data_IF_683965601371
#
_entry.id   IF_683965601371
#
_cell.length_a   1.000
_cell.length_b   1.000
_cell.length_c   1.000
_cell.angle_alpha   90.00
_cell.angle_beta   90.00
_cell.angle_gamma   90.00
#
_symmetry.space_group_name_H-M   'P 1'
#
loop_
_entity.id
_entity.type
_entity.pdbx_description
1 polymer ?
#
# COMPACT_ATOMS: atom_id res chain seq x y z
N UNK A 1 -13.81 11.23 15.48
CA UNK A 1 -13.88 12.21 15.28
C UNK A 1 -15.42 12.70 14.94
N UNK A 2 -16.00 13.53 14.80
CA UNK A 2 -17.50 13.94 14.29
C UNK A 2 -17.12 14.10 12.56
N UNK A 3 -17.72 14.27 12.00
CA UNK A 3 -17.66 14.10 10.45
C UNK A 3 -17.14 15.86 10.18
N UNK A 4 -16.41 16.66 9.00
CA UNK A 4 -16.27 17.43 9.15
C UNK A 4 -15.61 18.16 9.64
N UNK A 5 -15.02 18.15 10.84
CA UNK A 5 -14.40 19.00 11.89
C UNK A 5 -12.76 19.85 11.70
N UNK A 6 -12.95 19.38 10.56
CA UNK A 6 -10.99 19.69 10.14
C UNK A 6 -11.72 20.66 8.50
N UNK A 7 -12.85 20.09 8.09
CA UNK A 7 -13.38 20.59 6.85
C UNK A 7 -12.62 22.32 6.92
N UNK A 8 -12.26 22.18 5.49
CA UNK A 8 -11.93 24.06 5.10
C UNK A 8 -10.37 24.57 5.61
N UNK A 9 -10.16 23.40 6.72
CA UNK A 9 -8.36 24.07 7.38
C UNK A 9 -7.43 24.02 5.98
N UNK A 10 -7.09 25.49 5.08
CA UNK A 10 -6.49 25.49 4.41
C UNK A 10 -5.43 25.62 5.03
N UNK A 11 -4.85 26.03 6.26
CA UNK A 11 -3.91 26.29 6.21
C UNK A 11 -3.46 25.24 7.19
N UNK A 12 -3.49 23.89 7.54
CA UNK A 12 -3.44 22.88 8.21
C UNK A 12 -2.35 21.90 7.05
N UNK A 13 -1.02 21.96 7.27
CA UNK A 13 0.11 21.22 6.29
C UNK A 13 0.13 19.83 6.72
N UNK A 14 -0.66 19.49 8.08
CA UNK A 14 0.22 18.26 8.49
C UNK A 14 -0.73 17.68 9.77
N UNK A 15 -1.10 16.63 9.58
CA UNK A 15 -1.91 16.34 11.29
C UNK A 15 -1.48 14.60 11.39
N UNK A 16 -1.83 14.51 12.79
CA UNK A 16 -1.73 12.89 13.40
C UNK A 16 -2.79 12.52 13.48
N UNK A 17 -3.06 11.31 12.64
CA UNK A 17 -4.63 10.60 13.22
C UNK A 17 -4.57 9.63 14.08
N UNK A 18 -4.70 9.82 15.42
CA UNK A 18 -4.68 8.92 17.08
C UNK A 18 -5.14 7.33 15.82
N UNK A 19 -4.18 6.36 16.85
CA UNK A 19 -4.67 5.10 17.03
C UNK A 19 -5.83 4.79 17.02
N UNK A 20 -6.78 5.63 17.95
CA UNK A 20 -7.53 4.91 18.45
C UNK A 20 -8.87 4.86 17.52
N UNK A 21 -8.78 5.91 16.56
CA UNK A 21 -9.86 5.57 15.59
C UNK A 21 -9.79 4.76 14.66
N UNK A 22 -11.00 4.10 14.31
CA UNK A 22 -11.43 3.13 13.18
C UNK A 22 -11.89 3.24 11.83
N UNK A 23 -12.36 4.40 11.66
CA UNK A 23 -13.11 4.83 10.75
C UNK A 23 -12.44 6.49 10.61
N UNK A 24 -12.37 6.72 9.67
CA UNK A 24 -12.26 8.31 8.83
C UNK A 24 -13.51 8.88 8.43
N UNK A 25 -14.05 9.65 9.20
CA UNK A 25 -15.07 9.92 8.80
C UNK A 25 -15.56 10.54 7.58
N UNK A 26 -16.53 10.99 7.02
CA UNK A 26 -16.95 12.19 6.14
C UNK A 26 -16.43 13.34 6.43
N UNK A 27 -15.68 13.71 5.07
CA UNK A 27 -15.88 15.72 4.94
C UNK A 27 -14.53 15.58 6.07
N UNK A 28 -13.83 15.01 6.87
CA UNK A 28 -13.17 15.12 7.78
C UNK A 28 -11.83 15.92 7.45
N UNK A 29 -11.57 16.22 5.99
CA UNK A 29 -10.78 16.94 6.08
C UNK A 29 -10.81 17.74 4.70
N UNK A 30 -11.87 17.40 4.13
CA UNK A 30 -12.31 17.90 2.92
C UNK A 30 -11.82 19.43 2.71
N UNK A 31 -11.57 19.66 1.97
CA UNK A 31 -10.92 21.22 1.42
C UNK A 31 -9.86 21.78 2.13
N UNK A 32 -9.29 20.94 2.84
CA UNK A 32 -7.87 20.89 3.59
C UNK A 32 -6.95 21.63 2.99
N UNK A 33 -6.59 22.29 1.72
CA UNK A 33 -5.84 21.99 1.29
C UNK A 33 -4.46 22.46 0.48
N UNK A 34 -4.11 23.17 1.81
CA UNK A 34 -3.03 22.85 2.48
C UNK A 34 -1.57 21.52 3.14
N UNK A 35 -2.64 20.45 3.22
CA UNK A 35 -2.57 19.43 3.78
C UNK A 35 -1.53 18.54 2.76
N UNK A 36 0.14 18.58 3.27
CA UNK A 36 0.98 18.19 1.97
C UNK A 36 1.48 16.49 2.28
N UNK A 37 0.56 15.78 3.60
CA UNK A 37 0.94 14.52 3.61
C UNK A 37 0.44 14.06 5.06
N UNK A 38 -0.27 13.23 4.59
CA UNK A 38 -0.87 12.44 6.07
C UNK A 38 -0.74 10.74 6.20
N UNK A 39 -0.67 10.49 7.41
CA UNK A 39 -0.70 8.90 7.93
C UNK A 39 -1.40 8.37 8.46
N UNK A 40 -2.45 7.60 7.97
CA UNK A 40 -3.76 7.01 7.86
C UNK A 40 -2.96 5.56 8.67
N UNK A 41 -3.56 5.35 10.40
CA UNK A 41 -3.14 4.19 11.15
C UNK A 41 -3.55 3.09 10.87
N UNK A 42 -3.14 1.74 11.19
CA UNK A 42 -3.45 0.73 11.14
C UNK A 42 -4.51 0.58 11.66
N UNK A 43 -5.34 1.31 12.58
CA UNK A 43 -6.41 1.01 13.08
C UNK A 43 -8.01 1.26 12.58
N UNK A 44 -7.52 2.19 10.90
CA UNK A 44 -8.55 2.78 9.83
C UNK A 44 -8.92 1.86 9.21
N UNK A 45 -10.60 1.05 9.16
CA UNK A 45 -10.79 0.24 8.77
C UNK A 45 -11.55 0.84 7.68
N UNK A 46 -12.03 1.60 6.86
CA UNK A 46 -12.90 2.61 6.28
C UNK A 46 -12.27 4.23 5.83
N UNK A 47 -12.18 4.43 5.03
CA UNK A 47 -12.27 5.60 4.74
C UNK A 47 -13.61 6.73 4.20
N UNK A 48 -14.04 7.74 4.77
CA UNK A 48 -15.43 8.04 4.68
C UNK A 48 -15.50 8.86 3.30
N UNK A 49 -16.53 8.94 2.95
CA UNK A 49 -16.87 10.07 1.68
C UNK A 49 -16.37 11.10 2.14
N UNK A 50 -15.67 11.92 0.75
CA UNK A 50 -15.11 13.13 0.31
C UNK A 50 -14.01 13.53 1.28
N UNK A 51 -13.44 12.28 2.39
CA UNK A 51 -12.86 12.24 3.65
C UNK A 51 -11.20 13.19 3.35
N UNK A 52 -10.50 13.46 2.20
CA UNK A 52 -9.74 14.15 1.95
C UNK A 52 -9.89 14.86 0.51
N UNK A 53 -11.33 15.10 0.11
CA UNK A 53 -11.60 15.54 -1.03
C UNK A 53 -11.23 17.26 -0.79
N UNK A 54 -10.34 17.59 -2.28
CA UNK A 54 -10.11 18.97 -2.34
C UNK A 54 -8.54 19.06 -1.73
N UNK A 55 -7.48 17.66 -1.22
CA UNK A 55 -6.66 18.08 -0.67
C UNK A 55 -5.46 18.11 -1.74
N UNK A 56 -5.55 19.49 -2.05
CA UNK A 56 -4.82 19.98 -3.14
C UNK A 56 -3.50 19.73 -3.19
N UNK A 57 -2.76 20.40 -1.98
CA UNK A 57 -1.33 20.08 -1.91
C UNK A 57 -1.40 18.38 -1.13
N UNK A 58 -1.73 17.27 -1.31
CA UNK A 58 -1.53 16.02 -1.35
C UNK A 58 -0.92 15.68 -1.85
N UNK A 59 0.75 15.04 -1.70
CA UNK A 59 1.47 14.80 -3.20
C UNK A 59 1.68 13.40 -3.09
N UNK A 60 1.25 12.28 -2.08
CA UNK A 60 1.56 11.03 -1.69
C UNK A 60 0.14 10.63 -0.81
N UNK A 61 -0.40 9.24 -1.26
CA UNK A 61 -1.10 8.43 -0.08
C UNK A 61 -0.85 7.15 -0.03
N UNK A 62 -1.24 6.44 1.31
CA UNK A 62 -0.79 5.05 1.67
C UNK A 62 -2.19 4.44 2.25
N UNK A 63 -2.96 3.61 1.55
CA UNK A 63 -3.92 2.96 2.13
C UNK A 63 -3.58 1.85 2.95
N UNK A 64 -3.36 1.62 4.22
CA UNK A 64 -3.04 0.57 4.97
C UNK A 64 -4.03 -0.79 5.13
N UNK A 65 -2.98 -1.82 5.09
CA UNK A 65 -3.53 -3.09 5.02
C UNK A 65 -5.03 -3.25 6.09
N UNK A 66 -5.31 -2.39 6.56
CA UNK A 66 -6.70 -2.67 7.75
C UNK A 66 -7.93 -1.78 6.89
N UNK A 67 -7.88 -0.63 6.37
CA UNK A 67 -8.53 -0.24 5.61
C UNK A 67 -9.39 -1.33 4.14
N UNK A 68 -10.57 -1.67 4.46
CA UNK A 68 -11.11 -2.75 3.48
C UNK A 68 -12.31 -1.86 1.94
N UNK A 69 -12.88 -0.47 2.59
CA UNK A 69 -13.10 0.11 1.89
C UNK A 69 -12.80 2.04 1.74
N UNK A 70 -13.13 2.42 0.71
CA UNK A 70 -12.68 3.66 -0.24
C UNK A 70 -14.23 4.14 -0.35
N UNK A 71 -14.38 5.40 0.29
CA UNK A 71 -15.94 5.86 0.01
C UNK A 71 -15.83 6.88 -1.32
N UNK A 72 -16.95 7.40 -1.49
CA UNK A 72 -17.53 8.25 -2.86
C UNK A 72 -16.40 9.45 -2.72
N UNK A 73 -15.33 9.78 -3.59
CA UNK A 73 -14.75 11.39 -3.41
C UNK A 73 -14.27 11.27 -2.48
N UNK A 74 -13.16 9.77 -2.25
CA UNK A 74 -12.47 10.24 -0.81
C UNK A 74 -11.32 10.99 -0.97
N UNK A 75 -10.96 11.32 -2.13
CA UNK A 75 -9.52 11.91 -2.48
C UNK A 75 -9.90 12.83 -3.53
N UNK A 76 -11.14 12.71 -4.11
CA UNK A 76 -11.29 13.81 -5.31
C UNK A 76 -10.65 14.97 -5.20
N UNK A 77 -10.29 15.32 -6.14
CA UNK A 77 -9.72 16.76 -6.46
C UNK A 77 -8.12 16.99 -5.26
N UNK A 78 -7.35 15.91 -5.50
CA UNK A 78 -6.42 15.91 -5.00
C UNK A 78 -4.91 16.31 -5.89
N UNK A 79 -5.11 17.52 -6.55
CA UNK A 79 -4.51 17.99 -7.67
C UNK A 79 -3.12 17.70 -7.90
N UNK A 80 -2.51 17.56 -6.62
CA UNK A 80 -0.79 17.61 -6.27
C UNK A 80 -0.71 15.87 -6.40
N UNK A 81 -1.35 15.00 -6.36
CA UNK A 81 -1.11 13.36 -5.70
C UNK A 81 -1.03 12.90 -7.10
N UNK A 82 0.55 12.17 -6.77
CA UNK A 82 1.43 11.72 -7.71
C UNK A 82 1.80 10.10 -7.47
N UNK A 83 1.29 10.01 -6.43
CA UNK A 83 1.70 8.37 -6.04
C UNK A 83 0.11 8.15 -4.97
N UNK A 84 -0.13 6.89 -5.53
CA UNK A 84 -0.81 6.20 -4.56
C UNK A 84 -0.56 5.23 -4.34
N UNK A 85 -0.97 4.37 -2.83
CA UNK A 85 -0.43 3.11 -2.40
C UNK A 85 -2.00 2.19 -1.62
N UNK A 86 -2.41 1.38 -2.81
CA UNK A 86 -3.75 0.93 -2.18
C UNK A 86 -3.55 -0.71 -1.61
N UNK A 87 -3.26 -1.30 -0.65
CA UNK A 87 -2.78 -2.57 -0.41
C UNK A 87 -3.89 -3.57 -0.41
N UNK A 88 -3.56 -4.94 -0.37
CA UNK A 88 -4.36 -5.89 -0.56
C UNK A 88 -6.00 -6.28 0.07
N UNK A 89 -5.67 -5.79 0.91
CA UNK A 89 -7.06 -5.79 1.89
C UNK A 89 -8.16 -5.01 1.27
N UNK A 90 -8.04 -3.49 0.22
CA UNK A 90 -9.15 -3.13 0.10
C UNK A 90 -10.18 -4.07 -1.04
N UNK A 91 -11.10 -4.26 -0.53
CA UNK A 91 -12.24 -4.82 -1.54
C UNK A 91 -13.17 -3.66 -2.29
N UNK A 92 -13.68 -2.67 -1.90
CA UNK A 92 -14.45 -1.63 -2.57
C UNK A 92 -13.67 -0.19 -2.70
N UNK A 93 -14.04 0.26 -3.59
CA UNK A 93 -13.52 1.76 -3.88
C UNK A 93 -14.64 2.42 -4.66
N UNK A 94 -15.38 3.21 -4.12
CA UNK A 94 -16.66 4.02 -4.72
C UNK A 94 -16.44 4.71 -5.18
N UNK A 95 -17.27 5.63 -6.19
CA UNK A 95 -17.59 6.45 -7.01
C UNK A 95 -16.46 7.37 -6.78
N UNK A 96 -16.02 8.18 -7.76
CA UNK A 96 -14.65 9.04 -8.05
C UNK A 96 -13.63 9.36 -7.61
N UNK A 97 -13.56 8.20 -5.82
CA UNK A 97 -12.68 8.00 -4.92
C UNK A 97 -11.21 8.61 -5.21
N UNK A 98 -11.09 8.88 -6.36
CA UNK A 98 -10.00 9.35 -7.25
C UNK A 98 -9.76 10.47 -8.01
N UNK A 99 -10.76 10.66 -8.75
CA UNK A 99 -11.50 11.27 -9.83
C UNK A 99 -10.35 12.63 -9.56
N UNK A 100 -10.22 13.66 -10.69
CA UNK A 100 -9.73 14.96 -11.09
C UNK A 100 -8.00 14.85 -10.46
N UNK A 101 -7.25 13.88 -9.91
CA UNK A 101 -5.92 14.12 -9.66
C UNK A 101 -4.99 13.94 -10.75
N UNK A 102 -5.36 15.08 -11.69
CA UNK A 102 -4.90 15.55 -12.69
C UNK A 102 -3.05 14.90 -13.16
N UNK A 103 -1.94 15.10 -11.91
CA UNK A 103 -0.73 14.74 -11.88
C UNK A 103 -0.84 13.35 -11.43
N UNK A 104 -1.50 12.41 -11.45
CA UNK A 104 -1.64 10.97 -11.23
C UNK A 104 -0.15 10.28 -11.70
N UNK A 105 1.10 9.51 -11.29
CA UNK A 105 2.11 9.34 -12.25
C UNK A 105 2.17 7.73 -11.57
N UNK A 106 2.02 7.52 -10.39
CA UNK A 106 1.77 6.45 -10.21
C UNK A 106 0.78 5.37 -9.03
N UNK A 107 0.17 4.38 -9.81
CA UNK A 107 -0.96 3.94 -8.40
C UNK A 107 0.01 2.57 -8.31
N UNK A 108 0.20 2.08 -7.08
CA UNK A 108 0.63 0.47 -6.81
C UNK A 108 -0.98 -0.12 -5.97
N UNK A 109 -1.13 -1.23 -6.46
CA UNK A 109 -2.43 -2.09 -6.40
C UNK A 109 -1.83 -3.33 -5.57
N UNK A 110 -1.81 -3.84 -4.63
CA UNK A 110 -0.90 -5.00 -4.24
C UNK A 110 -2.21 -6.23 -3.35
N UNK A 111 -4.07 -6.08 -4.30
CA UNK A 111 -4.52 -6.42 -4.29
C UNK A 111 -4.54 -7.95 -5.33
N UNK A 112 -4.29 -8.92 -4.96
CA UNK A 112 -4.09 -10.49 -5.62
C UNK A 112 -5.76 -10.37 -6.63
N UNK A 113 -6.68 -10.09 -5.98
CA UNK A 113 -7.84 -10.12 -6.25
C UNK A 113 -8.48 -8.68 -6.56
N UNK A 114 -8.74 -7.84 -7.84
CA UNK A 114 -8.95 -7.08 -7.98
C UNK A 114 -10.21 -6.42 -7.06
N UNK A 115 -10.02 -5.16 -6.43
CA UNK A 115 -11.25 -4.62 -5.96
C UNK A 115 -12.53 -3.92 -6.68
N UNK A 116 -13.61 -4.20 -6.45
CA UNK A 116 -14.55 -3.28 -6.85
C UNK A 116 -14.65 -2.53 -6.67
N UNK A 117 -14.46 -1.69 -8.34
CA UNK A 117 -14.49 -0.21 -8.27
C UNK A 117 -15.35 0.00 -9.43
N UNK A 118 -16.27 1.43 -9.43
CA UNK A 118 -16.82 2.29 -10.36
C UNK A 118 -16.01 2.45 -11.00
N UNK A 119 -16.55 2.94 -12.77
CA UNK A 119 -16.18 2.83 -13.83
C UNK A 119 -15.24 4.50 -13.57
N UNK A 120 -15.86 5.36 -12.87
CA UNK A 120 -15.69 6.65 -12.34
C UNK A 120 -14.15 7.29 -11.48
N UNK A 121 -13.99 6.08 -10.78
CA UNK A 121 -13.12 6.80 -9.40
C UNK A 121 -11.70 7.30 -10.03
N UNK A 122 -11.41 7.02 -11.55
CA UNK A 122 -10.11 7.89 -11.60
C UNK A 122 -10.63 8.59 -12.70
N UNK A 123 -12.06 9.35 -13.10
CA UNK A 123 -12.75 10.74 -13.64
C UNK A 123 -11.45 11.78 -13.78
N UNK A 124 -11.12 12.14 -14.82
CA UNK A 124 -10.47 13.35 -14.82
C UNK A 124 -9.08 13.29 -14.60
N UNK A 125 -8.51 12.42 -14.17
CA UNK A 125 -7.06 11.91 -13.41
C UNK A 125 -6.09 11.38 -14.72
N UNK A 126 -6.32 11.97 -15.97
CA UNK A 126 -5.06 11.13 -16.95
C UNK A 126 -4.25 9.66 -16.61
N UNK A 127 -5.59 8.59 -16.19
CA UNK A 127 -5.10 7.73 -16.04
C UNK A 127 -4.07 7.17 -17.52
N UNK A 128 -4.73 7.64 -18.54
CA UNK A 128 -3.46 6.95 -19.63
C UNK A 128 -1.92 7.05 -19.49
N UNK A 129 -1.58 8.42 -19.40
CA UNK A 129 -0.44 8.77 -18.49
C UNK A 129 0.64 7.97 -17.59
N UNK A 130 -0.57 7.27 -16.76
CA UNK A 130 0.07 6.92 -15.61
C UNK A 130 0.70 5.65 -15.51
N UNK A 131 1.01 4.89 -14.83
CA UNK A 131 1.69 3.17 -14.38
C UNK A 131 1.07 2.91 -13.37
N UNK A 132 -0.24 2.07 -13.26
CA UNK A 132 -0.62 0.97 -12.83
C UNK A 132 0.45 0.00 -12.51
N UNK A 133 0.99 -0.10 -10.97
CA UNK A 133 1.66 -1.46 -10.82
C UNK A 133 0.96 -2.44 -9.76
N UNK A 134 0.82 -3.42 -10.00
CA UNK A 134 -0.23 -4.65 -9.79
C UNK A 134 0.87 -5.88 -9.26
N UNK A 135 0.16 -6.72 -8.91
CA UNK A 135 1.23 -7.91 -8.20
C UNK A 135 0.93 -8.92 -9.50
N UNK A 136 2.11 -10.00 -10.20
CA UNK A 136 2.46 -10.39 -11.40
C UNK A 136 1.52 -11.19 -12.01
N UNK A 137 1.29 -12.28 -10.39
CA UNK A 137 -0.26 -13.07 -10.79
C UNK A 137 -1.35 -12.28 -11.76
N UNK A 138 -1.88 -11.34 -11.34
CA UNK A 138 -3.22 -10.19 -11.06
C UNK A 138 -3.13 -9.43 -12.88
N UNK A 139 -1.62 -9.47 -13.28
CA UNK A 139 -1.44 -8.54 -14.12
C UNK A 139 -3.00 -8.51 -15.60
N UNK A 140 -3.09 -9.51 -15.64
CA UNK A 140 -3.80 -10.11 -16.84
C UNK A 140 -5.45 -10.27 -16.40
N UNK A 141 -5.66 -9.62 -15.32
CA UNK A 141 -6.99 -9.55 -14.60
C UNK A 141 -7.12 -7.72 -14.68
N UNK A 142 -5.87 -7.43 -14.10
CA UNK A 142 -6.26 -5.51 -14.51
C UNK A 142 -6.17 -5.20 -15.98
N UNK A 143 -5.22 -5.63 -16.77
CA UNK A 143 -5.52 -5.02 -18.43
C UNK A 143 -6.91 -5.28 -18.69
N UNK A 144 -7.75 -6.19 -18.28
CA UNK A 144 -9.20 -6.43 -19.01
C UNK A 144 -10.41 -5.78 -17.83
N UNK A 145 -10.05 -5.39 -17.19
CA UNK A 145 -10.96 -4.83 -16.44
C UNK A 145 -11.00 -3.33 -15.73
N UNK A 146 -12.19 -2.56 -16.57
CA UNK A 146 -12.73 -1.27 -16.15
C UNK A 146 -12.64 -1.14 -14.54
N UNK A 147 -11.94 0.20 -14.29
CA UNK A 147 -11.28 1.18 -14.54
C UNK A 147 -9.89 1.47 -15.18
N UNK A 148 -9.28 -0.36 -14.52
CA UNK A 148 -8.14 -0.62 -14.10
C UNK A 148 -7.31 -0.56 -15.67
N UNK A 149 -8.17 -1.12 -16.60
CA UNK A 149 -7.44 -1.47 -17.91
C UNK A 149 -7.41 0.03 -18.59
N UNK A 150 -7.61 1.14 -18.00
CA UNK A 150 -7.19 2.80 -18.64
C UNK A 150 -6.05 3.20 -18.50
N UNK A 151 -5.27 2.68 -17.88
CA UNK A 151 -3.98 2.99 -17.30
C UNK A 151 -3.00 2.86 -18.49
N UNK A 152 -2.07 4.02 -18.67
CA UNK A 152 -1.32 3.42 -20.29
C UNK A 152 -0.54 2.47 -20.19
N UNK A 153 0.02 2.33 -18.80
CA UNK A 153 1.32 0.98 -17.94
C UNK A 153 0.93 0.05 -17.33
N UNK A 154 0.68 -0.90 -17.20
CA UNK A 154 0.09 -1.94 -16.39
C UNK A 154 1.58 -2.98 -15.91
N UNK A 155 1.86 -2.76 -15.38
CA UNK A 155 3.10 -3.77 -14.49
C UNK A 155 2.76 -4.29 -13.66
N UNK A 156 4.11 -5.12 -13.21
CA UNK A 156 4.40 -6.13 -12.15
C UNK A 156 5.13 -5.42 -10.91
N UNK A 157 4.59 -5.08 -9.85
CA UNK A 157 5.10 -4.57 -8.87
C UNK A 157 6.61 -5.20 -8.81
N UNK A 158 7.67 -4.85 -8.82
CA UNK A 158 9.20 -5.03 -8.53
C UNK A 158 9.11 -5.66 -7.29
N UNK A 159 9.55 -7.23 -7.54
CA UNK A 159 9.70 -7.73 -5.66
C UNK A 159 8.67 -7.99 -5.17
N UNK A 160 7.24 -8.46 -5.67
CA UNK A 160 6.34 -9.15 -5.76
C UNK A 160 5.94 -10.42 -6.08
N UNK A 161 7.07 -10.58 -7.39
CA UNK A 161 7.29 -11.69 -7.83
C UNK A 161 7.21 -12.45 -6.53
N UNK A 162 6.07 -13.33 -6.03
CA UNK A 162 6.60 -14.16 -4.95
C UNK A 162 7.19 -15.05 -4.90
N UNK A 163 8.17 -14.95 -4.09
CA UNK A 163 9.92 -15.71 -3.63
C UNK A 163 8.79 -17.11 -3.27
N UNK A 164 8.82 -18.19 -4.70
CA UNK A 164 7.86 -19.09 -4.50
C UNK A 164 9.92 -19.89 -3.90
N UNK A 165 10.38 -19.64 -4.11
CA UNK A 165 11.89 -20.12 -3.29
C UNK A 165 13.36 -19.68 -4.00
N UNK A 166 14.08 -18.69 -3.26
CA UNK A 166 15.32 -18.40 -3.76
C UNK A 166 16.24 -19.03 -3.47
N UNK A 167 16.67 -19.96 -3.70
CA UNK A 167 17.99 -20.90 -3.56
C UNK A 167 19.57 -19.84 -3.76
N UNK A 168 19.86 -19.09 -2.43
CA UNK A 168 20.74 -18.27 -2.57
C UNK A 168 21.43 -19.73 -1.55
N UNK A 169 22.94 -19.99 -2.60
CA UNK A 169 23.94 -21.08 -1.80
C UNK A 169 22.65 -22.22 -0.97
N UNK A 170 21.89 -23.00 -1.45
CA UNK A 170 21.19 -23.84 -0.23
C UNK A 170 20.41 -23.68 0.15
N UNK A 171 19.93 -22.40 0.26
CA UNK A 171 18.97 -21.52 1.48
C UNK A 171 17.94 -21.35 0.85
N UNK A 172 16.70 -21.88 1.08
CA UNK A 172 15.10 -21.84 0.74
C UNK A 172 14.42 -21.19 1.53
N UNK A 173 13.80 -20.20 1.07
CA UNK A 173 13.24 -19.00 2.40
C UNK A 173 11.73 -19.10 1.54
N UNK A 174 10.78 -19.24 2.55
CA UNK A 174 8.85 -18.71 2.21
C UNK A 174 8.58 -18.08 3.08
N UNK A 175 7.65 -17.62 2.52
CA UNK A 175 6.49 -16.69 3.55
C UNK A 175 5.34 -16.96 3.29
N UNK A 176 4.59 -17.49 4.87
CA UNK A 176 3.49 -17.81 4.55
C UNK A 176 2.64 -17.68 5.91
N UNK A 177 1.30 -16.87 6.16
CA UNK A 177 0.67 -16.87 7.58
C UNK A 177 1.29 -15.55 8.52
N UNK A 178 1.78 -14.70 7.73
CA UNK A 178 2.82 -13.40 8.26
C UNK A 178 4.09 -14.10 8.80
N UNK A 179 4.71 -15.23 8.33
CA UNK A 179 6.20 -15.84 8.65
C UNK A 179 6.94 -15.87 7.39
N UNK A 180 8.26 -15.65 7.84
CA UNK A 180 9.38 -15.86 6.82
C UNK A 180 10.01 -16.93 7.85
N UNK A 181 10.16 -18.36 6.98
CA UNK A 181 11.12 -19.30 7.27
C UNK A 181 11.82 -19.26 6.69
N UNK A 182 12.92 -19.84 6.69
CA UNK A 182 14.33 -19.45 6.33
C UNK A 182 14.84 -21.07 6.56
N UNK A 183 15.35 -22.08 5.52
CA UNK A 183 15.82 -22.98 5.83
C UNK A 183 17.24 -23.37 5.08
N UNK A 184 18.14 -24.16 5.35
CA UNK A 184 19.61 -24.07 4.54
C UNK A 184 20.65 -23.24 5.02
N UNK A 185 20.21 -22.41 6.59
CA UNK A 185 21.67 -22.40 6.96
C UNK A 185 22.82 -22.40 8.15
N UNK A 186 23.52 -22.54 8.36
CA UNK A 186 24.36 -22.72 8.87
C UNK A 186 23.96 -23.00 10.40
N UNK A 187 24.37 -23.50 10.94
CA UNK A 187 23.68 -23.53 12.68
C UNK A 187 23.85 -22.32 13.52
N UNK A 188 23.17 -21.57 14.47
CA UNK A 188 23.90 -20.55 14.82
C UNK A 188 24.12 -19.41 14.39
N UNK A 189 23.74 -19.59 12.97
CA UNK A 189 23.93 -18.55 11.59
C UNK A 189 22.67 -17.55 12.10
N UNK A 190 23.04 -16.21 12.23
CA UNK A 190 21.67 -15.26 12.44
C UNK A 190 21.42 -14.23 11.56
N UNK A 191 20.59 -14.24 11.13
CA UNK A 191 19.07 -13.51 9.50
C UNK A 191 18.92 -12.51 10.71
N UNK A 192 19.69 -10.79 9.93
CA UNK A 192 18.94 -10.12 10.73
C UNK A 192 17.71 -9.61 9.77
N UNK A 193 16.59 -8.55 10.06
CA UNK A 193 15.51 -8.18 9.06
C UNK A 193 15.43 -6.82 8.91
N UNK A 194 14.94 -5.85 8.18
CA UNK A 194 14.82 -4.79 7.85
C UNK A 194 13.31 -4.37 7.41
N UNK A 195 12.92 -3.14 7.53
CA UNK A 195 12.16 -2.91 6.80
C UNK A 195 12.45 -2.26 5.50
N UNK A 196 12.22 -1.84 4.76
CA UNK A 196 12.33 -1.06 2.93
C UNK A 196 12.62 0.28 3.63
N UNK A 197 12.59 0.86 3.98
CA UNK A 197 12.81 2.03 4.68
C UNK A 197 14.39 2.01 5.42
N UNK A 198 14.75 0.72 5.57
CA UNK A 198 16.37 0.28 6.59
C UNK A 198 16.18 -0.02 8.06
N UNK A 199 15.07 0.61 8.65
CA UNK A 199 15.10 0.33 9.84
C UNK A 199 15.32 -1.35 10.17
N UNK A 200 15.66 -1.54 11.14
CA UNK A 200 15.82 -3.15 11.81
C UNK A 200 14.57 -3.55 12.51
N UNK A 201 13.83 -4.16 11.90
CA UNK A 201 12.76 -5.36 12.23
C UNK A 201 13.05 -5.92 13.83
N UNK A 202 14.54 -6.46 13.72
CA UNK A 202 15.30 -7.63 14.43
C UNK A 202 16.06 -8.63 13.65
N UNK A 203 16.06 -9.87 15.09
CA UNK A 203 16.92 -10.35 14.10
C UNK A 203 16.44 -12.02 14.55
N UNK A 204 16.69 -13.46 13.55
CA UNK A 204 16.32 -14.75 14.29
C UNK A 204 17.75 -15.72 13.99
N UNK A 205 18.04 -16.20 14.95
CA UNK A 205 19.17 -17.59 14.68
C UNK A 205 18.81 -18.86 14.16
N UNK A 206 19.13 -19.81 13.36
CA UNK A 206 19.41 -20.91 13.10
C UNK A 206 19.01 -21.77 13.87
N UNK A 207 18.67 -22.91 14.36
CA UNK A 207 18.91 -23.59 14.80
C UNK A 207 18.42 -24.75 13.98
N UNK A 208 19.11 -26.13 14.31
CA UNK A 208 19.38 -27.20 12.70
C UNK A 208 19.44 -26.48 11.45
N UNK A 209 19.85 -25.60 10.80
CA UNK A 209 19.87 -25.06 9.92
C UNK A 209 18.33 -24.20 9.23
N UNK A 210 17.32 -24.08 10.31
CA UNK A 210 15.80 -23.34 10.01
C UNK A 210 16.37 -21.65 11.05
N UNK A 211 15.37 -21.04 10.72
CA UNK A 211 14.52 -19.98 11.07
C UNK A 211 13.30 -19.57 10.66
N UNK A 212 12.73 -19.04 11.70
CA UNK A 212 11.53 -18.47 11.31
C UNK A 212 11.37 -16.90 12.08
N UNK A 213 10.87 -15.72 11.14
CA UNK A 213 10.60 -14.76 11.76
C UNK A 213 9.66 -14.00 11.56
N UNK A 214 8.49 -13.33 12.46
CA UNK A 214 7.31 -13.15 12.20
C UNK A 214 7.43 -11.70 11.60
N UNK A 215 6.62 -11.40 10.58
CA UNK A 215 6.81 -9.62 9.86
C UNK A 215 4.71 -10.12 9.53
N UNK A 216 4.79 -8.87 9.41
CA UNK A 216 3.22 -7.93 8.58
C UNK A 216 3.10 -8.71 7.34
N UNK A 217 1.96 -9.30 7.25
CA UNK A 217 1.61 -10.09 6.00
C UNK A 217 1.06 -8.59 4.70
N UNK A 218 1.65 -8.93 3.50
CA UNK A 218 1.61 -7.64 2.84
C UNK A 218 2.68 -6.65 3.40
N UNK A 219 3.31 -6.72 4.13
CA UNK A 219 4.95 -5.82 4.23
C UNK A 219 5.94 -6.78 3.48
N UNK A 220 6.96 -5.82 2.73
CA UNK A 220 8.27 -6.29 2.29
C UNK A 220 9.05 -5.90 3.32
N UNK A 221 10.23 -7.56 3.38
CA UNK A 221 11.36 -7.16 4.62
C UNK A 221 12.23 -7.95 3.79
N UNK A 222 13.40 -6.90 4.05
CA UNK A 222 15.00 -7.11 3.69
C UNK A 222 15.49 -8.03 5.01
N UNK A 223 15.52 -9.58 4.09
CA UNK A 223 16.80 -10.36 4.84
C UNK A 223 18.42 -10.24 5.04
N UNK A 224 19.04 -10.01 5.79
CA UNK A 224 20.35 -9.94 5.98
C UNK A 224 20.92 -11.39 5.98
N UNK A 225 21.66 -12.11 5.48
CA UNK A 225 22.00 -13.46 5.78
C UNK A 225 23.63 -13.11 5.69
N UNK A 226 24.28 -13.10 6.58
CA UNK A 226 26.27 -13.27 5.49
C UNK A 226 25.99 -11.49 5.59
N UNK A 227 26.77 -11.46 3.88
CA UNK A 227 26.91 -10.88 2.91
C UNK A 227 25.70 -10.69 2.32
N UNK A 228 24.78 -11.19 2.43
CA UNK A 228 23.56 -11.24 1.33
C UNK A 228 22.14 -10.58 1.62
N UNK A 229 21.98 -9.41 1.24
CA UNK A 229 20.33 -9.09 1.31
C UNK A 229 19.47 -9.42 0.49
N UNK A 230 18.46 -10.27 1.20
CA UNK A 230 17.44 -10.61 0.40
C UNK A 230 15.98 -9.77 0.20
N UNK A 231 15.45 -9.53 -0.32
CA UNK A 231 14.04 -8.97 -0.15
C UNK A 231 12.82 -9.70 -0.30
N UNK A 232 12.23 -9.70 0.14
CA UNK A 232 11.01 -10.51 0.65
C UNK A 232 9.46 -10.09 1.07
N UNK A 233 8.45 -10.88 -0.21
CA UNK A 233 7.16 -9.94 0.36
C UNK A 233 6.48 -11.11 1.83
N UNK A 234 6.08 -10.99 2.39
CA UNK A 234 5.63 -11.74 3.42
C UNK A 234 3.67 -11.67 3.08
N UNK A 235 3.90 -13.09 2.77
CA UNK A 235 2.32 -13.48 2.96
C UNK A 235 1.68 -13.95 3.93
#
# INVERSE_FOLDING_TARGET
MGGSVFSGCSSLTSITIPNSLTIIEPNVFDSCSGLTSVTIPNSVTSIGSYAFNDCSGLTSITIPNSVTIIRESAFKDCSCLTSVTISNSVTYIFDEAFAKCGNLENVYCYAEKIPYADDDIFEDSYIEYATLHVPSSAISYYKTNSPWSGFGTIKAIEGTEGIESVEVRGIDIQSAGGFINISGLDNNETVSFYGIDGKSLGSATAINGTTSFAAQSGSIVVAKIGKENIKIAVK
#
